data_IF_017605830724
#
_entry.id   IF_017605830724
#
_cell.length_a   1.000
_cell.length_b   1.000
_cell.length_c   1.000
_cell.angle_alpha   90.00
_cell.angle_beta   90.00
_cell.angle_gamma   90.00
#
_symmetry.space_group_name_H-M   'P 1'
#
loop_
_entity.id
_entity.type
_entity.pdbx_description
1 polymer ?
#
# COMPACT_ATOMS: atom_id res chain seq x y z
N UNK A 1 -6.68 -8.65 -27.14
CA UNK A 1 -7.02 -8.67 -25.63
C UNK A 1 -5.52 -8.00 -25.15
N UNK A 2 -5.02 -6.55 -24.93
CA UNK A 2 -4.27 -6.56 -24.04
C UNK A 2 -4.16 -6.88 -23.14
N UNK A 3 -3.20 -8.08 -22.45
CA UNK A 3 -2.36 -8.01 -20.85
C UNK A 3 -2.16 -6.99 -19.97
N UNK A 4 -2.99 -6.42 -19.57
CA UNK A 4 -1.76 -4.62 -19.24
C UNK A 4 -1.35 -5.88 -17.47
N UNK A 5 -0.18 -5.59 -18.29
CA UNK A 5 0.76 -6.39 -16.89
C UNK A 5 0.28 -5.43 -15.52
N UNK A 6 -0.94 -6.28 -14.67
CA UNK A 6 -0.80 -5.48 -13.52
C UNK A 6 0.50 -5.90 -12.50
N UNK A 7 0.93 -4.30 -12.44
CA UNK A 7 2.25 -4.22 -11.40
C UNK A 7 1.82 -4.56 -10.36
N UNK A 8 2.05 -5.84 -9.76
CA UNK A 8 2.05 -5.83 -8.09
C UNK A 8 3.21 -5.80 -7.26
N UNK A 9 3.18 -4.36 -6.48
CA UNK A 9 4.55 -4.13 -5.65
C UNK A 9 3.58 -4.60 -3.81
N UNK A 10 4.82 -4.73 -3.48
CA UNK A 10 5.14 -4.92 -2.44
C UNK A 10 5.56 -4.36 -1.50
N UNK A 11 5.34 -3.50 0.09
CA UNK A 11 5.73 -2.84 0.52
C UNK A 11 5.68 -3.44 1.88
N UNK A 12 6.81 -2.85 2.34
CA UNK A 12 7.15 -3.32 4.17
C UNK A 12 7.21 -1.72 5.25
N UNK A 13 6.61 -1.52 6.28
CA UNK A 13 6.48 -0.87 7.19
C UNK A 13 7.24 -1.23 8.37
N UNK A 14 8.14 -1.01 8.48
CA UNK A 14 9.06 -1.24 9.67
C UNK A 14 8.79 -0.05 10.63
N UNK A 15 7.66 -0.32 11.68
CA UNK A 15 7.66 0.30 12.95
C UNK A 15 8.29 0.06 14.42
N UNK A 16 8.70 1.55 14.42
CA UNK A 16 9.69 1.42 16.24
C UNK A 16 8.69 1.48 17.18
N UNK A 17 9.23 1.21 17.84
CA UNK A 17 8.60 1.11 19.55
C UNK A 17 8.38 3.35 19.53
N UNK A 18 6.75 3.62 19.62
CA UNK A 18 5.98 4.35 19.69
C UNK A 18 6.21 5.37 18.50
N UNK A 19 6.10 4.86 18.03
CA UNK A 19 5.64 5.48 16.37
C UNK A 19 4.65 5.87 16.16
N UNK A 20 4.40 7.31 15.48
CA UNK A 20 3.29 7.39 15.31
C UNK A 20 1.60 6.56 14.73
N UNK A 21 1.04 6.31 15.20
CA UNK A 21 0.13 6.25 14.09
C UNK A 21 -0.68 6.77 13.86
N UNK A 22 -0.64 7.45 13.26
CA UNK A 22 -1.54 8.81 12.58
C UNK A 22 -0.20 8.67 11.35
N UNK A 23 0.57 9.28 11.58
CA UNK A 23 1.87 8.89 10.64
C UNK A 23 1.75 7.85 9.26
N UNK A 24 1.64 6.38 10.61
CA UNK A 24 1.08 5.63 9.96
C UNK A 24 0.03 4.97 8.96
N UNK A 25 -0.91 5.50 9.36
CA UNK A 25 -2.15 5.56 8.91
C UNK A 25 -2.40 6.72 7.80
N UNK A 26 -1.51 7.84 7.56
CA UNK A 26 -1.36 8.90 6.47
C UNK A 26 -0.75 8.02 5.30
N UNK A 27 0.52 7.53 5.66
CA UNK A 27 1.06 6.58 4.81
C UNK A 27 0.39 5.48 3.91
N UNK A 28 -0.50 4.99 4.28
CA UNK A 28 -1.10 3.90 3.78
C UNK A 28 -2.72 4.17 3.19
N UNK A 29 -3.16 5.45 2.99
CA UNK A 29 -4.58 5.71 3.28
C UNK A 29 -3.88 6.03 1.13
N UNK A 30 -2.97 6.72 0.65
CA UNK A 30 -2.82 6.78 -0.56
C UNK A 30 -2.76 5.61 -1.54
N UNK A 31 -1.89 4.36 -0.47
CA UNK A 31 -2.03 2.85 -1.21
C UNK A 31 -3.40 2.58 -1.13
N UNK A 32 -4.34 2.82 -0.54
CA UNK A 32 -5.77 2.38 -0.19
C UNK A 32 -6.47 2.98 -1.44
N UNK A 33 -6.36 4.73 -1.61
CA UNK A 33 -6.91 4.89 -3.01
C UNK A 33 -6.19 4.58 -3.77
N UNK A 34 -5.03 4.22 -4.23
CA UNK A 34 -4.60 3.98 -5.69
C UNK A 34 -5.38 2.60 -6.03
N UNK A 35 -5.24 1.42 -4.95
CA UNK A 35 -5.74 0.23 -5.52
C UNK A 35 -7.32 0.07 -5.98
N UNK A 36 -8.36 1.35 -5.02
CA UNK A 36 -9.86 1.52 -5.02
C UNK A 36 -9.64 1.94 -6.77
N UNK A 37 -8.82 3.04 -7.19
CA UNK A 37 -8.87 3.47 -8.38
C UNK A 37 -8.70 2.84 -9.23
N UNK A 38 -7.71 1.79 -9.37
CA UNK A 38 -7.08 0.92 -10.12
C UNK A 38 -8.00 -0.35 -10.06
N UNK A 39 -8.91 -0.45 -9.45
CA UNK A 39 -9.69 -1.40 -9.74
C UNK A 39 -9.75 -2.90 -9.24
N UNK A 40 -8.06 -2.76 -8.75
CA UNK A 40 -6.95 -4.29 -8.38
C UNK A 40 -6.23 -3.72 -7.46
N UNK A 41 -5.39 -5.27 -6.54
CA UNK A 41 -4.82 -4.85 -5.73
C UNK A 41 -3.03 -4.64 -6.52
N UNK A 42 -2.72 -3.16 -6.77
CA UNK A 42 -1.57 -2.77 -7.28
C UNK A 42 -0.50 -2.72 -6.25
N UNK A 43 -1.19 -2.23 -5.04
CA UNK A 43 -0.32 -1.94 -3.45
C UNK A 43 -0.43 -2.95 -2.63
N UNK A 44 0.76 -3.74 -2.22
CA UNK A 44 0.10 -4.92 -0.88
C UNK A 44 1.34 -3.80 0.17
N UNK A 45 0.85 -4.38 1.76
CA UNK A 45 2.11 -3.79 2.47
C UNK A 45 1.79 -4.86 3.85
N UNK A 46 3.09 -4.99 4.28
CA UNK A 46 3.37 -5.58 5.67
C UNK A 46 3.83 -4.89 6.46
N UNK A 47 3.17 -5.36 8.10
CA UNK A 47 4.61 -4.79 9.39
C UNK A 47 5.15 -5.55 9.85
N UNK A 48 6.16 -5.03 9.95
CA UNK A 48 7.25 -5.71 11.00
C UNK A 48 7.66 -5.14 11.72
#
# INVERSE_FOLDING_TARGET
MIQASSVKRSIVFFLVPNFSMIAFATAIEPLRIANRMLGYDAYRWRLT
#
